data_IF_308421980484
#
_entry.id   IF_308421980484
#
_cell.length_a   1.000
_cell.length_b   1.000
_cell.length_c   1.000
_cell.angle_alpha   90.00
_cell.angle_beta   90.00
_cell.angle_gamma   90.00
#
_symmetry.space_group_name_H-M   'P 1'
#
loop_
_entity.id
_entity.type
_entity.pdbx_description
1 polymer ?
#
# COMPACT_ATOMS: atom_id res chain seq x y z
N UNK A 1 -53.67 -14.52 9.73
CA UNK A 1 -52.37 -13.76 10.46
C UNK A 1 -52.33 -13.46 8.90
N UNK A 2 -52.32 -12.14 8.73
CA UNK A 2 -51.86 -11.64 7.42
C UNK A 2 -50.33 -11.34 7.60
N UNK A 3 -49.87 -11.69 6.21
CA UNK A 3 -48.48 -11.54 6.10
C UNK A 3 -48.57 -9.93 5.04
N UNK A 4 -47.86 -9.44 6.26
CA UNK A 4 -47.69 -7.98 5.77
C UNK A 4 -46.29 -7.80 4.59
N UNK A 5 -46.52 -7.41 3.38
CA UNK A 5 -46.23 -7.36 2.63
C UNK A 5 -44.83 -6.11 2.73
N UNK A 6 -43.56 -6.51 2.36
CA UNK A 6 -42.28 -5.85 2.39
C UNK A 6 -42.73 -4.62 1.62
N UNK A 7 -42.83 -2.93 2.21
CA UNK A 7 -43.54 -2.10 1.11
C UNK A 7 -42.01 -1.84 -0.09
N UNK A 8 -42.40 -2.09 -1.52
CA UNK A 8 -41.82 -2.03 -2.56
C UNK A 8 -41.20 -0.66 -2.43
N UNK A 9 -39.89 -0.31 -2.48
CA UNK A 9 -39.09 1.09 -2.03
C UNK A 9 -39.16 1.30 -3.42
N UNK A 10 -39.82 2.45 -4.38
CA UNK A 10 -39.18 2.65 -5.79
C UNK A 10 -38.43 4.13 -5.49
N UNK A 11 -37.64 4.46 -6.71
CA UNK A 11 -37.23 5.81 -6.54
C UNK A 11 -38.05 6.98 -6.50
N UNK A 12 -37.41 8.07 -5.59
CA UNK A 12 -38.09 8.76 -5.27
C UNK A 12 -38.24 10.05 -6.07
N UNK A 13 -39.34 10.59 -6.79
CA UNK A 13 -39.80 11.40 -7.12
C UNK A 13 -39.56 12.48 -7.13
N UNK A 14 -39.11 13.88 -7.87
CA UNK A 14 -38.56 14.95 -7.88
C UNK A 14 -39.91 15.69 -7.84
N UNK A 15 -40.37 16.37 -6.39
CA UNK A 15 -41.50 17.21 -6.66
C UNK A 15 -41.43 18.80 -7.08
N UNK A 16 -41.90 19.77 -7.25
CA UNK A 16 -41.84 21.03 -7.55
C UNK A 16 -41.28 22.04 -6.74
N UNK A 17 -41.64 21.49 -5.15
CA UNK A 17 -41.06 22.18 -4.23
C UNK A 17 -39.59 21.41 -3.67
N UNK A 18 -39.35 20.32 -3.63
CA UNK A 18 -37.72 19.70 -4.59
C UNK A 18 -37.06 20.15 -5.65
N UNK A 19 -37.38 20.48 -6.63
CA UNK A 19 -36.85 21.37 -7.45
C UNK A 19 -36.31 22.23 -7.41
N UNK A 20 -37.58 23.39 -6.97
CA UNK A 20 -37.20 24.67 -6.59
C UNK A 20 -35.84 25.07 -5.64
N UNK A 21 -35.41 24.29 -4.80
CA UNK A 21 -34.63 24.06 -3.79
C UNK A 21 -33.37 23.38 -3.91
N UNK A 22 -32.28 23.84 -3.98
CA UNK A 22 -31.00 23.70 -4.37
C UNK A 22 -30.40 22.40 -3.43
N UNK A 23 -30.90 22.63 -2.34
CA UNK A 23 -30.19 21.57 -1.47
C UNK A 23 -31.23 19.93 -1.28
N UNK A 24 -32.40 20.35 -1.71
CA UNK A 24 -33.36 19.58 -1.76
C UNK A 24 -32.88 18.27 -3.31
N UNK A 25 -32.96 19.34 -4.17
CA UNK A 25 -32.50 18.97 -5.74
C UNK A 25 -31.01 18.26 -5.22
N UNK A 26 -30.20 18.62 -4.94
CA UNK A 26 -28.91 17.87 -4.81
C UNK A 26 -29.10 16.35 -3.94
N UNK A 27 -29.68 16.29 -3.14
CA UNK A 27 -29.89 15.43 -2.14
C UNK A 27 -30.88 14.33 -2.93
N UNK A 28 -31.74 14.46 -3.33
CA UNK A 28 -32.64 13.62 -4.35
C UNK A 28 -31.95 13.51 -5.95
N UNK A 29 -30.78 14.10 -6.26
CA UNK A 29 -30.13 13.30 -7.23
C UNK A 29 -29.30 12.25 -6.83
N UNK A 30 -28.71 12.51 -5.31
CA UNK A 30 -27.70 11.19 -5.13
C UNK A 30 -28.61 10.28 -5.01
N UNK A 31 -29.66 10.00 -4.10
CA UNK A 31 -30.78 9.50 -3.89
C UNK A 31 -31.20 8.35 -5.54
N UNK A 32 -31.74 9.35 -6.45
CA UNK A 32 -32.15 8.84 -7.50
C UNK A 32 -30.88 8.10 -8.12
N UNK A 33 -29.40 8.37 -8.36
CA UNK A 33 -28.34 8.06 -8.71
C UNK A 33 -28.17 6.51 -8.37
N UNK A 34 -28.47 6.67 -6.81
CA UNK A 34 -28.57 5.24 -6.15
C UNK A 34 -29.59 4.33 -6.57
N UNK A 35 -30.24 4.52 -6.58
CA UNK A 35 -31.53 3.64 -7.38
C UNK A 35 -30.97 3.62 -8.66
N UNK A 36 -30.72 4.03 -9.53
CA UNK A 36 -30.39 4.06 -10.85
C UNK A 36 -29.45 3.17 -10.82
N UNK A 37 -28.53 2.80 -10.37
CA UNK A 37 -27.65 1.51 -9.63
C UNK A 37 -27.93 0.23 -10.22
N UNK A 38 -29.47 -0.13 -10.03
CA UNK A 38 -30.45 -1.44 -9.55
C UNK A 38 -29.64 -2.12 -8.69
N UNK A 39 -30.29 -3.15 -8.00
CA UNK A 39 -29.82 -4.07 -7.15
C UNK A 39 -28.62 -4.80 -7.49
N UNK A 40 -27.48 -4.03 -6.77
CA UNK A 40 -26.06 -4.85 -7.38
C UNK A 40 -26.64 -5.92 -6.40
N UNK A 41 -26.52 -7.18 -7.39
CA UNK A 41 -26.66 -8.62 -6.68
C UNK A 41 -25.70 -8.95 -6.29
N UNK A 42 -24.69 -8.32 -5.30
CA UNK A 42 -23.56 -9.35 -4.66
C UNK A 42 -23.76 -10.52 -4.69
N UNK A 43 -23.71 -11.20 -4.99
CA UNK A 43 -23.68 -12.80 -5.10
C UNK A 43 -22.83 -13.62 -4.31
N UNK A 44 -21.53 -12.48 -3.85
CA UNK A 44 -20.32 -12.62 -2.82
C UNK A 44 -20.50 -11.61 -1.91
N UNK A 45 -21.43 -12.25 -0.83
CA UNK A 45 -21.46 -11.41 0.48
C UNK A 45 -20.27 -11.60 1.33
N UNK A 46 -19.15 -12.56 0.49
CA UNK A 46 -17.90 -12.71 1.56
C UNK A 46 -16.62 -12.11 0.99
N UNK A 47 -16.49 -11.63 0.03
CA UNK A 47 -15.74 -10.48 -0.47
C UNK A 47 -15.93 -9.37 0.55
N UNK A 48 -16.50 -8.97 1.22
CA UNK A 48 -16.78 -7.99 2.43
C UNK A 48 -16.57 -8.34 3.64
N UNK A 49 -16.60 -9.96 3.82
CA UNK A 49 -16.48 -10.24 5.40
C UNK A 49 -15.02 -10.54 5.63
N UNK A 50 -14.13 -10.91 4.51
CA UNK A 50 -12.68 -10.40 4.97
C UNK A 50 -12.84 -9.00 4.93
N UNK A 51 -13.06 -8.05 4.50
CA UNK A 51 -12.95 -6.12 4.76
C UNK A 51 -13.62 -5.95 6.05
N UNK A 52 -14.19 -6.65 7.11
CA UNK A 52 -15.01 -6.20 8.65
C UNK A 52 -14.11 -5.35 8.88
N UNK A 53 -12.76 -4.39 8.69
CA UNK A 53 -11.44 -3.59 9.49
C UNK A 53 -11.37 -2.74 8.33
N UNK A 54 -11.69 -1.47 8.87
CA UNK A 54 -11.64 -0.27 8.17
C UNK A 54 -10.15 -0.22 7.23
N UNK A 55 -9.26 -0.56 8.39
CA UNK A 55 -7.65 -0.38 8.01
C UNK A 55 -7.54 -1.49 7.11
N UNK A 56 -8.07 -2.56 6.81
CA UNK A 56 -7.69 -3.62 5.74
C UNK A 56 -8.25 -3.46 4.58
N UNK A 57 -9.39 -2.85 4.86
CA UNK A 57 -10.37 -1.84 3.18
C UNK A 57 -8.80 -1.35 2.85
N UNK A 58 -8.37 0.15 3.81
CA UNK A 58 -7.53 1.06 3.27
C UNK A 58 -6.07 0.58 2.59
N UNK A 59 -5.82 -0.40 3.32
CA UNK A 59 -4.67 -0.87 3.09
C UNK A 59 -4.87 -1.73 1.42
N UNK A 60 -5.95 -2.27 0.97
CA UNK A 60 -6.60 -2.82 -0.45
C UNK A 60 -6.46 -1.74 -1.23
N UNK A 61 -6.99 -0.54 -0.69
CA UNK A 61 -6.92 0.84 -1.78
C UNK A 61 -5.70 0.95 -1.69
N UNK A 62 -4.58 1.10 -0.76
CA UNK A 62 -3.20 1.85 -1.16
C UNK A 62 -2.76 0.58 -1.86
N UNK A 63 -2.71 -0.73 -2.12
CA UNK A 63 -2.23 -1.70 -3.02
C UNK A 63 -3.07 -1.11 -4.14
N UNK A 64 -3.86 -1.11 -4.80
CA UNK A 64 -4.35 -0.55 -6.09
C UNK A 64 -4.23 1.06 -6.55
N UNK A 65 -3.56 1.73 -5.42
CA UNK A 65 -2.98 3.07 -5.62
C UNK A 65 -1.82 3.14 -5.86
N UNK A 66 -1.38 2.31 -5.41
CA UNK A 66 0.55 2.26 -5.36
C UNK A 66 0.58 1.91 -7.20
N UNK A 67 -0.11 0.25 -7.47
CA UNK A 67 -0.43 -0.08 -8.64
C UNK A 67 -0.89 0.63 -10.01
N UNK A 68 -1.97 1.35 -9.45
CA UNK A 68 -1.79 2.41 -10.70
C UNK A 68 -1.35 3.63 -10.96
N UNK A 69 -0.14 4.25 -9.31
CA UNK A 69 0.86 4.72 -9.78
C UNK A 69 2.10 4.42 -10.49
N UNK A 70 2.50 3.38 -10.42
CA UNK A 70 3.29 2.87 -10.94
C UNK A 70 2.86 2.95 -12.75
N UNK A 71 1.62 2.17 -12.71
CA UNK A 71 1.59 2.74 -14.27
C UNK A 71 1.05 3.60 -14.82
N UNK A 72 0.91 4.94 -14.07
CA UNK A 72 0.60 5.88 -14.33
C UNK A 72 2.23 6.73 -14.99
N UNK A 73 3.06 5.87 -14.37
CA UNK A 73 5.00 6.66 -14.46
C UNK A 73 5.30 5.50 -15.88
N UNK A 74 4.30 4.44 -16.53
CA UNK A 74 5.02 3.73 -17.30
C UNK A 74 4.86 2.56 -17.32
N UNK A 75 5.00 1.79 -16.30
CA UNK A 75 5.26 -0.05 -15.68
C UNK A 75 4.20 -0.25 -16.60
N UNK A 76 4.45 -1.67 -17.23
CA UNK A 76 3.62 -2.65 -17.20
C UNK A 76 3.24 -3.66 -16.89
N UNK A 77 2.53 -4.23 -15.94
CA UNK A 77 1.94 -5.60 -15.49
C UNK A 77 2.65 -6.31 -16.08
N UNK A 78 3.63 -7.08 -15.77
CA UNK A 78 4.14 -8.62 -16.61
C UNK A 78 3.09 -9.80 -16.03
N UNK A 79 3.40 -9.82 -15.09
CA UNK A 79 2.63 -10.64 -14.04
C UNK A 79 2.30 -10.35 -12.93
N UNK A 80 1.25 -11.11 -12.29
CA UNK A 80 0.40 -11.56 -10.85
C UNK A 80 0.31 -12.67 -10.35
N UNK A 81 0.53 -13.32 -9.20
CA UNK A 81 -0.29 -14.14 -8.46
C UNK A 81 -0.25 -14.20 -7.56
N UNK A 82 -0.31 -15.25 -6.88
CA UNK A 82 -0.76 -15.60 -4.83
C UNK A 82 0.85 -16.59 -4.60
N UNK A 83 1.14 -15.94 -3.93
CA UNK A 83 2.33 -16.63 -3.18
C UNK A 83 1.91 -16.96 -1.22
N UNK A 84 2.49 -18.48 -1.06
CA UNK A 84 1.90 -18.45 0.30
C UNK A 84 3.04 -18.03 1.07
N UNK A 85 3.36 -16.61 1.85
CA UNK A 85 4.98 -16.24 2.50
C UNK A 85 4.76 -16.93 3.72
N UNK A 86 3.75 -17.98 4.33
CA UNK A 86 4.53 -18.71 5.67
C UNK A 86 5.44 -19.65 4.49
N UNK A 87 5.76 -20.13 3.44
CA UNK A 87 6.71 -20.93 3.29
C UNK A 87 8.11 -20.25 2.99
N UNK A 88 9.04 -20.83 3.88
CA UNK A 88 10.36 -19.91 3.81
C UNK A 88 11.35 -20.78 2.09
N UNK A 89 11.96 -19.63 1.32
CA UNK A 89 12.61 -18.29 2.38
C UNK A 89 11.79 -17.01 1.47
N UNK A 90 12.48 -16.07 1.45
CA UNK A 90 11.74 -14.77 1.28
C UNK A 90 10.73 -15.10 -0.15
N UNK A 91 10.02 -14.31 -1.05
CA UNK A 91 8.80 -14.25 -1.65
C UNK A 91 8.03 -15.35 -1.79
N UNK A 92 7.88 -16.45 -0.66
CA UNK A 92 6.98 -17.40 -0.93
C UNK A 92 7.04 -18.46 -1.91
N UNK A 93 6.10 -19.15 -1.71
CA UNK A 93 5.88 -20.28 -2.99
C UNK A 93 4.10 -20.06 -3.86
N UNK A 94 4.16 -20.31 -5.37
CA UNK A 94 2.95 -20.13 -5.85
C UNK A 94 1.93 -21.07 -5.38
N UNK A 95 0.80 -20.69 -5.23
CA UNK A 95 -0.09 -21.26 -4.71
C UNK A 95 -1.91 -20.72 -5.19
N UNK A 96 -2.64 -21.57 -4.53
CA UNK A 96 -3.98 -20.79 -5.08
C UNK A 96 -4.37 -19.77 -4.52
N UNK A 97 -4.74 -18.95 -5.76
CA UNK A 97 -5.56 -17.82 -4.89
C UNK A 97 -6.40 -17.96 -4.05
N UNK A 98 -6.77 -17.35 -2.68
CA UNK A 98 -7.82 -17.49 -1.76
C UNK A 98 -9.11 -16.60 -2.52
N UNK A 99 -10.32 -17.09 -2.73
CA UNK A 99 -11.44 -15.98 -3.05
C UNK A 99 -11.23 -14.79 -2.76
N UNK A 100 -11.58 -14.47 -1.57
CA UNK A 100 -11.57 -13.05 -0.70
C UNK A 100 -10.24 -11.83 -0.75
N UNK A 101 -9.29 -12.62 -1.17
CA UNK A 101 -7.84 -11.89 -1.61
C UNK A 101 -7.44 -11.61 -2.70
N UNK A 102 -6.72 -10.07 -2.72
CA UNK A 102 -6.17 -9.60 -4.16
C UNK A 102 -4.80 -11.17 -4.60
N UNK A 103 -4.38 -10.84 -5.46
CA UNK A 103 -3.40 -11.35 -5.66
C UNK A 103 -2.35 -10.39 -4.65
N UNK A 104 -1.26 -11.12 -4.22
CA UNK A 104 0.13 -10.77 -3.12
C UNK A 104 1.24 -10.27 -3.96
N UNK A 105 1.65 -10.61 -5.12
CA UNK A 105 2.85 -10.36 -5.64
C UNK A 105 2.44 -10.13 -6.76
N UNK A 106 3.55 -8.95 -7.60
CA UNK A 106 3.07 -8.42 -8.89
C UNK A 106 4.51 -8.01 -9.51
N UNK A 107 4.56 -8.11 -10.51
CA UNK A 107 6.00 -8.11 -11.51
C UNK A 107 5.62 -6.87 -12.56
N UNK A 108 6.28 -5.68 -12.69
CA UNK A 108 5.69 -4.42 -13.55
C UNK A 108 7.85 -4.03 -14.22
N UNK A 109 7.36 -3.59 -15.33
CA UNK A 109 8.37 -3.37 -16.19
C UNK A 109 8.18 -2.69 -17.36
N UNK A 110 9.36 -1.76 -16.93
CA UNK A 110 9.59 -0.13 -18.08
C UNK A 110 11.33 -0.39 -17.83
N UNK A 111 11.13 -0.12 -19.58
CA UNK A 111 12.94 -0.30 -20.00
C UNK A 111 13.17 -1.88 -19.65
N UNK A 112 14.60 -0.90 -19.04
CA UNK A 112 15.66 -2.24 -18.39
C UNK A 112 15.35 -2.03 -16.66
N UNK A 113 14.11 -1.31 -16.21
CA UNK A 113 13.53 -1.33 -14.93
C UNK A 113 12.60 -2.74 -14.51
N UNK A 114 13.00 -2.64 -13.98
CA UNK A 114 12.15 -4.09 -13.17
C UNK A 114 11.49 -3.71 -11.43
N UNK A 115 10.09 -3.68 -11.67
CA UNK A 115 9.71 -3.20 -10.01
C UNK A 115 9.07 -4.73 -9.80
N UNK A 116 9.38 -5.37 -8.42
CA UNK A 116 8.94 -6.06 -7.64
C UNK A 116 7.76 -5.98 -6.80
N UNK A 117 6.56 -6.24 -6.65
CA UNK A 117 5.66 -5.51 -5.28
C UNK A 117 5.32 -6.95 -4.68
N UNK A 118 5.77 -6.61 -3.68
CA UNK A 118 5.32 -7.88 -2.35
C UNK A 118 4.23 -7.27 -1.54
N UNK A 119 2.63 -7.61 -1.23
CA UNK A 119 2.04 -7.09 -0.47
C UNK A 119 1.82 -8.20 0.58
N UNK A 120 2.21 -7.54 1.76
CA UNK A 120 2.03 -8.78 3.00
C UNK A 120 3.01 -9.53 3.05
N UNK A 121 4.57 -9.29 2.71
CA UNK A 121 5.14 -10.40 2.59
C UNK A 121 6.28 -10.81 4.28
N UNK A 122 6.42 -11.95 3.75
CA UNK A 122 7.53 -12.55 5.39
C UNK A 122 8.51 -11.76 4.93
N UNK A 123 9.21 -11.31 5.71
CA UNK A 123 10.62 -11.15 5.84
C UNK A 123 11.15 -11.60 6.81
N UNK A 124 11.62 -12.72 6.58
CA UNK A 124 12.61 -13.59 7.81
C UNK A 124 14.34 -13.68 7.95
N UNK A 125 14.98 -13.55 9.50
CA UNK A 125 15.97 -13.68 9.81
C UNK A 125 17.08 -14.69 8.84
N UNK A 126 17.86 -14.54 8.78
CA UNK A 126 19.17 -14.92 8.36
C UNK A 126 19.13 -16.16 8.33
N UNK A 127 18.90 -17.41 9.34
CA UNK A 127 18.80 -18.28 9.47
C UNK A 127 17.79 -19.23 8.24
N UNK A 128 16.50 -18.32 7.85
CA UNK A 128 15.98 -18.92 7.20
C UNK A 128 15.76 -18.14 5.72
N UNK A 129 16.83 -17.21 5.36
CA UNK A 129 17.05 -16.72 4.24
C UNK A 129 18.36 -17.18 3.10
N UNK A 130 17.96 -17.11 2.03
CA UNK A 130 18.98 -17.10 0.92
C UNK A 130 19.42 -16.05 0.44
N UNK A 131 21.27 -16.25 0.01
CA UNK A 131 21.37 -15.30 -0.86
C UNK A 131 20.80 -14.25 -1.94
N UNK A 132 20.10 -13.00 -1.50
CA UNK A 132 19.93 -12.52 -2.83
C UNK A 132 18.39 -12.14 -1.62
N UNK A 133 18.25 -12.99 -0.75
CA UNK A 133 17.07 -12.32 0.21
C UNK A 133 16.91 -10.91 1.13
N UNK A 134 16.42 -10.34 1.40
CA UNK A 134 16.16 -9.31 2.31
C UNK A 134 16.12 -10.00 4.03
N UNK A 135 16.31 -9.60 4.66
CA UNK A 135 16.48 -9.96 5.73
C UNK A 135 16.28 -9.25 7.41
N UNK A 136 15.17 -9.57 8.01
CA UNK A 136 15.29 -9.15 9.57
C UNK A 136 16.30 -9.03 10.19
N UNK A 137 16.77 -8.06 10.92
CA UNK A 137 17.93 -8.31 11.32
C UNK A 137 18.31 -7.56 13.43
N UNK A 138 16.37 -7.23 13.17
CA UNK A 138 16.47 -6.26 14.88
C UNK A 138 16.62 -7.45 15.81
N UNK A 139 16.90 -7.18 17.01
CA UNK A 139 17.22 -7.89 18.25
C UNK A 139 16.46 -8.35 18.92
N UNK A 140 15.32 -7.40 18.36
CA UNK A 140 13.39 -7.92 19.03
C UNK A 140 13.18 -9.39 18.55
N UNK A 141 13.54 -9.40 17.26
CA UNK A 141 13.37 -10.66 16.62
C UNK A 141 14.01 -11.81 16.98
N UNK A 142 14.93 -11.87 18.05
CA UNK A 142 15.67 -12.84 18.54
C UNK A 142 15.58 -14.29 19.29
N UNK A 143 14.37 -14.08 20.00
CA UNK A 143 13.59 -14.84 20.66
C UNK A 143 13.16 -15.96 19.71
N UNK A 144 12.64 -15.82 18.71
CA UNK A 144 12.21 -17.21 18.18
C UNK A 144 13.20 -17.14 16.37
N UNK A 145 12.89 -18.70 16.46
CA UNK A 145 13.75 -18.51 14.72
C UNK A 145 12.93 -18.66 13.64
N UNK A 146 11.93 -18.58 13.75
CA UNK A 146 10.62 -18.47 12.93
C UNK A 146 10.01 -17.03 12.86
N UNK A 147 10.85 -15.95 13.90
CA UNK A 147 10.22 -14.96 13.48
C UNK A 147 10.66 -14.01 12.27
N UNK A 148 9.49 -13.19 12.00
CA UNK A 148 9.88 -12.65 10.39
C UNK A 148 9.39 -10.65 10.73
N UNK A 149 9.52 -9.88 9.97
CA UNK A 149 9.25 -8.73 9.35
C UNK A 149 8.22 -8.86 8.51
N UNK A 150 7.09 -8.40 8.44
CA UNK A 150 5.91 -7.81 7.45
C UNK A 150 5.61 -6.50 7.22
N UNK A 151 5.93 -6.08 6.22
CA UNK A 151 5.30 -5.11 5.91
C UNK A 151 4.05 -4.90 5.40
N UNK A 152 3.27 -3.86 4.91
CA UNK A 152 2.19 -4.10 3.88
C UNK A 152 2.87 -4.10 2.66
N UNK A 153 3.83 -3.08 2.11
CA UNK A 153 3.83 -3.15 0.73
C UNK A 153 5.39 -3.29 0.58
N UNK A 154 6.12 -4.33 0.06
CA UNK A 154 7.49 -4.67 -0.17
C UNK A 154 8.04 -3.86 -1.18
N UNK A 155 8.70 -3.08 -2.42
CA UNK A 155 9.16 -3.33 -3.08
C UNK A 155 10.36 -3.11 -3.50
N UNK A 156 10.42 -3.98 -4.57
CA UNK A 156 12.10 -4.65 -5.07
C UNK A 156 12.47 -3.55 -6.62
N UNK A 157 13.25 -2.67 -6.26
CA UNK A 157 13.35 -2.63 -7.51
C UNK A 157 14.84 -2.13 -8.20
N UNK A 158 15.01 -3.13 -9.24
CA UNK A 158 16.28 -3.99 -10.20
C UNK A 158 16.36 -2.89 -11.46
N UNK A 159 17.25 -2.47 -11.55
CA UNK A 159 17.65 -2.23 -12.96
C UNK A 159 18.71 -3.74 -13.55
N UNK A 160 18.08 -3.46 -14.80
CA UNK A 160 18.18 -4.92 -15.45
C UNK A 160 20.27 -4.93 -15.83
N UNK A 161 20.56 -4.09 -15.57
CA UNK A 161 22.20 -3.80 -16.33
C UNK A 161 22.98 -3.83 -14.60
N UNK A 162 22.09 -3.83 -13.51
CA UNK A 162 22.80 -3.05 -12.10
C UNK A 162 22.69 -4.72 -11.12
N UNK A 163 23.56 -4.73 -10.95
CA UNK A 163 23.41 -5.66 -9.73
C UNK A 163 22.60 -5.63 -8.27
N UNK A 164 22.67 -4.18 -8.02
CA UNK A 164 21.99 -3.69 -6.85
C UNK A 164 20.71 -3.65 -7.10
N UNK A 165 19.69 -4.09 -5.91
CA UNK A 165 18.61 -3.76 -5.47
C UNK A 165 18.19 -2.71 -5.01
N UNK A 166 17.30 -2.24 -5.14
CA UNK A 166 16.91 -0.75 -4.03
C UNK A 166 15.47 -1.24 -3.76
N UNK A 167 15.26 -0.81 -2.25
CA UNK A 167 13.41 -1.25 -1.48
C UNK A 167 13.04 -0.23 -1.20
N UNK A 168 11.70 0.07 -2.05
CA UNK A 168 10.90 0.80 -0.85
C UNK A 168 9.76 -0.01 0.23
N UNK A 169 9.61 0.48 1.41
CA UNK A 169 8.60 -0.07 2.12
C UNK A 169 7.92 0.70 2.74
N UNK A 170 6.41 0.78 2.11
CA UNK A 170 5.19 1.12 2.05
C UNK A 170 4.12 0.55 3.08
N UNK A 171 4.09 1.50 4.40
CA UNK A 171 2.86 0.37 4.95
C UNK A 171 1.51 1.75 5.55
N UNK A 172 0.69 0.57 5.73
CA UNK A 172 -1.09 1.64 5.06
C UNK A 172 -1.31 1.79 7.35
N UNK A 173 -1.59 3.17 7.20
CA UNK A 173 -2.33 3.41 8.92
C UNK A 173 -3.48 4.76 8.09
N UNK A 174 -4.00 3.66 9.04
CA UNK A 174 -5.40 4.36 9.05
C UNK A 174 -5.68 5.45 10.03
N UNK A 175 -4.92 6.26 10.07
CA UNK A 175 -4.73 7.39 11.34
C UNK A 175 -4.93 8.93 10.51
N UNK A 176 -5.29 9.75 11.16
CA UNK A 176 -4.90 10.63 11.25
C UNK A 176 -3.26 11.29 11.01
N UNK A 177 -2.90 12.50 10.56
CA UNK A 177 -1.54 12.87 9.86
C UNK A 177 -0.74 13.30 11.37
N UNK A 178 -1.25 13.51 12.62
CA UNK A 178 -0.61 14.04 13.74
C UNK A 178 -0.41 12.46 14.40
N UNK A 179 -1.10 11.31 14.12
CA UNK A 179 -0.64 10.10 14.96
C UNK A 179 0.52 9.83 14.01
N UNK A 180 0.51 9.64 13.10
CA UNK A 180 1.55 8.81 11.88
C UNK A 180 2.71 9.91 12.40
N UNK A 181 2.96 10.98 12.14
CA UNK A 181 3.93 12.14 12.75
C UNK A 181 4.86 11.72 14.26
N UNK A 182 3.75 11.48 15.11
CA UNK A 182 4.06 11.44 16.45
C UNK A 182 4.29 10.08 17.17
N UNK A 183 4.01 9.49 16.06
CA UNK A 183 3.90 7.51 17.02
C UNK A 183 4.39 6.37 15.99
N UNK A 184 3.52 6.73 14.15
CA UNK A 184 3.97 5.63 13.19
C UNK A 184 5.49 6.16 12.61
N UNK A 185 5.24 7.26 12.52
CA UNK A 185 7.04 7.07 11.95
C UNK A 185 7.92 6.88 12.04
N UNK A 186 8.51 6.98 13.38
CA UNK A 186 9.39 6.58 14.17
C UNK A 186 9.78 5.10 14.34
N UNK A 187 8.11 4.42 14.87
CA UNK A 187 8.04 2.65 14.36
C UNK A 187 8.65 2.35 13.50
N UNK A 188 7.63 3.18 12.43
CA UNK A 188 8.40 2.50 11.18
C UNK A 188 9.75 2.04 10.60
N UNK A 189 10.21 3.34 10.72
CA UNK A 189 11.66 3.78 10.49
C UNK A 189 12.66 2.67 11.45
N UNK A 190 12.20 2.92 12.68
CA UNK A 190 12.90 1.83 13.13
C UNK A 190 13.06 0.03 13.06
N UNK A 191 11.48 -0.01 12.77
CA UNK A 191 11.21 -1.26 11.95
C UNK A 191 11.71 -1.66 10.68
N UNK A 192 11.64 -0.97 9.60
CA UNK A 192 11.70 -1.28 8.14
C UNK A 192 13.44 -0.67 7.82
N UNK A 193 14.09 0.85 8.21
CA UNK A 193 14.96 1.23 7.93
C UNK A 193 16.07 0.26 8.45
N UNK A 194 16.23 0.55 9.79
CA UNK A 194 17.19 -0.21 10.44
C UNK A 194 16.74 -1.88 11.21
N UNK A 195 15.65 -2.19 10.48
CA UNK A 195 15.36 -3.52 10.45
C UNK A 195 15.49 -4.84 9.55
N UNK A 196 15.99 -4.12 8.26
CA UNK A 196 15.61 -4.79 7.07
C UNK A 196 16.62 -4.48 6.20
N UNK A 197 17.64 -5.60 6.02
CA UNK A 197 18.97 -5.72 5.14
C UNK A 197 18.88 -6.79 4.55
N UNK A 198 19.89 -7.03 3.58
CA UNK A 198 20.01 -7.59 2.17
C UNK A 198 21.13 -8.79 2.49
N UNK A 199 20.68 -10.01 2.41
CA UNK A 199 21.86 -11.14 1.85
C UNK A 199 22.33 -10.93 0.35
N UNK A 200 23.89 -10.29 0.31
CA UNK A 200 24.45 -9.97 -0.88
C UNK A 200 24.86 -11.47 -1.58
N UNK A 201 25.04 -11.98 -2.38
CA UNK A 201 25.72 -13.32 -3.22
C UNK A 201 26.45 -14.11 -2.40
N UNK A 202 27.43 -13.16 -1.88
CA UNK A 202 28.35 -14.19 -1.27
C UNK A 202 27.45 -14.29 0.50
N UNK A 203 26.30 -14.25 0.93
CA UNK A 203 25.90 -15.04 1.91
C UNK A 203 26.01 -13.72 2.99
N UNK A 204 26.73 -12.96 2.62
CA UNK A 204 27.36 -11.67 3.80
C UNK A 204 25.97 -10.50 3.79
N UNK A 205 26.18 -10.16 4.50
CA UNK A 205 24.99 -9.00 4.79
C UNK A 205 25.83 -7.78 4.23
N UNK A 206 25.35 -6.68 3.67
CA UNK A 206 25.23 -5.93 2.28
C UNK A 206 25.04 -4.95 3.06
N UNK A 207 25.47 -3.52 2.24
CA UNK A 207 24.73 -2.26 2.58
C UNK A 207 23.03 -1.94 2.71
N UNK A 208 22.71 -1.28 3.32
CA UNK A 208 21.03 -0.99 3.59
C UNK A 208 20.40 -0.68 1.78
N UNK A 209 19.76 -1.27 1.54
CA UNK A 209 19.04 -1.60 0.20
C UNK A 209 18.04 -0.79 0.68
N UNK A 210 17.39 0.08 1.97
CA UNK A 210 16.22 0.79 1.85
C UNK A 210 16.21 2.57 1.21
N UNK A 211 15.57 2.35 0.40
CA UNK A 211 15.63 4.03 -0.25
C UNK A 211 14.39 4.62 0.26
N UNK A 212 13.30 4.16 0.72
CA UNK A 212 12.30 4.57 1.00
C UNK A 212 11.55 4.20 2.35
N UNK A 213 11.17 4.71 2.95
CA UNK A 213 10.10 4.08 4.14
C UNK A 213 8.88 5.05 4.53
N UNK A 214 7.83 4.69 3.69
CA UNK A 214 6.58 5.85 3.41
C UNK A 214 5.57 5.45 4.86
N UNK A 215 4.83 6.31 5.88
CA UNK A 215 3.67 5.89 6.21
C UNK A 215 2.21 6.11 5.32
N UNK A 216 1.49 5.31 4.72
CA UNK A 216 0.30 5.84 3.43
C UNK A 216 -0.89 5.95 4.55
N UNK A 217 -1.53 7.35 4.83
CA UNK A 217 -2.31 7.62 5.56
C UNK A 217 -4.29 8.00 4.68
N UNK A 218 -4.80 8.06 5.02
CA UNK A 218 -5.92 8.81 4.43
C UNK A 218 -6.70 9.72 5.32
N UNK A 219 -6.92 9.76 6.33
CA UNK A 219 -7.73 10.84 6.96
C UNK A 219 -7.15 12.18 6.81
N UNK A 220 -7.40 13.31 8.09
CA UNK A 220 -7.49 14.42 8.11
C UNK A 220 -5.88 14.88 8.16
N UNK A 221 -5.29 15.49 7.93
CA UNK A 221 -4.31 16.99 8.24
C UNK A 221 -3.61 16.56 6.81
N UNK A 222 -1.96 16.91 7.23
CA UNK A 222 -1.01 17.01 5.90
C UNK A 222 -1.04 16.40 5.37
N UNK A 223 -0.71 16.72 4.08
CA UNK A 223 -0.68 16.45 2.97
C UNK A 223 0.71 15.16 2.77
N UNK A 224 1.68 15.74 3.27
CA UNK A 224 2.80 15.05 3.51
C UNK A 224 3.14 15.26 4.71
N UNK A 225 3.59 14.19 5.52
CA UNK A 225 4.20 14.02 6.63
C UNK A 225 6.10 13.75 6.61
N UNK A 226 6.56 14.85 7.13
CA UNK A 226 8.08 15.02 7.10
C UNK A 226 8.79 13.94 8.11
N UNK A 227 9.94 13.29 8.28
CA UNK A 227 10.45 12.95 9.03
C UNK A 227 11.40 13.69 10.21
N UNK A 228 11.15 13.21 11.26
CA UNK A 228 12.26 13.99 12.45
C UNK A 228 13.52 14.12 11.77
N UNK A 229 14.19 13.10 11.32
CA UNK A 229 15.65 13.19 11.18
C UNK A 229 16.52 13.90 10.09
N UNK A 230 15.37 14.58 9.31
CA UNK A 230 15.95 15.71 8.42
C UNK A 230 15.92 17.11 8.15
N UNK A 231 16.40 17.84 8.27
CA UNK A 231 15.64 19.24 8.33
C UNK A 231 14.72 19.57 7.11
N UNK A 232 14.37 20.36 7.08
CA UNK A 232 13.27 20.61 6.39
C UNK A 232 13.49 20.75 4.90
N UNK A 233 14.45 21.25 4.50
CA UNK A 233 14.97 21.07 3.02
C UNK A 233 15.31 19.90 2.51
N UNK A 234 15.65 18.86 3.27
CA UNK A 234 16.12 17.71 3.04
C UNK A 234 15.06 16.65 3.19
N UNK A 235 13.79 17.05 3.70
CA UNK A 235 12.37 16.22 3.91
C UNK A 235 12.51 15.57 2.31
N UNK A 236 11.01 15.05 2.73
CA UNK A 236 9.74 14.14 2.00
C UNK A 236 9.36 15.32 0.85
N UNK A 237 9.11 16.61 1.57
CA UNK A 237 8.03 17.52 1.47
C UNK A 237 8.97 18.65 1.09
N UNK A 238 10.37 18.82 1.26
CA UNK A 238 11.26 20.11 1.31
C UNK A 238 11.69 19.58 -0.26
N UNK A 239 12.46 20.86 -0.72
CA UNK A 239 13.35 21.39 -2.30
C UNK A 239 13.88 20.97 -2.32
N UNK A 240 14.92 19.93 -1.41
CA UNK A 240 15.88 19.18 -1.85
C UNK A 240 15.88 17.94 -1.21
N UNK A 241 14.80 16.91 -1.39
CA UNK A 241 14.70 15.35 -0.89
C UNK A 241 15.68 14.84 -1.02
N UNK A 242 16.09 14.31 0.32
CA UNK A 242 17.37 13.18 0.21
C UNK A 242 16.99 11.81 0.10
N UNK A 243 18.03 10.60 -0.36
CA UNK A 243 17.85 9.34 -0.08
C UNK A 243 18.44 8.96 1.37
N UNK A 244 17.71 8.02 2.27
CA UNK A 244 16.61 7.11 1.78
C UNK A 244 15.54 8.49 1.95
N UNK A 245 14.00 7.86 1.49
CA UNK A 245 13.48 8.73 1.75
C UNK A 245 12.19 8.52 3.05
N UNK A 246 12.02 9.06 3.41
CA UNK A 246 11.65 8.84 4.96
C UNK A 246 10.06 10.44 5.19
N UNK A 247 9.15 8.98 5.65
CA UNK A 247 7.42 10.49 5.90
C UNK A 247 6.67 9.02 5.81
N UNK A 248 5.94 10.37 5.60
CA UNK A 248 4.55 9.94 5.70
C UNK A 248 3.86 10.58 4.23
N UNK A 249 2.88 9.73 3.75
CA UNK A 249 2.01 10.62 2.69
C UNK A 249 0.37 10.20 2.72
N UNK A 250 -0.59 11.21 2.38
CA UNK A 250 -1.93 11.24 2.77
C UNK A 250 -2.10 10.88 1.29
N UNK A 251 -2.13 9.27 1.37
CA UNK A 251 -2.74 8.71 0.09
C UNK A 251 -4.54 8.45 0.03
N UNK A 252 -5.15 8.78 -1.36
CA UNK A 252 -6.59 8.97 -0.98
C UNK A 252 -6.72 9.34 -2.36
N UNK A 253 -8.17 8.71 -3.02
CA UNK A 253 -8.05 9.33 -4.29
C UNK A 253 -8.08 10.48 -4.88
N UNK A 254 -8.84 11.42 -3.87
CA UNK A 254 -8.34 13.12 -4.21
C UNK A 254 -7.51 13.60 -3.99
N UNK A 255 -6.50 12.47 -3.43
CA UNK A 255 -4.95 13.27 -3.49
C UNK A 255 -3.62 12.54 -4.04
N UNK A 256 -4.19 11.57 -4.97
CA UNK A 256 -3.39 10.79 -5.84
C UNK A 256 -2.54 11.09 -6.67
N UNK A 257 -2.44 12.31 -7.31
CA UNK A 257 -1.45 12.75 -7.61
C UNK A 257 0.35 13.40 -7.10
N UNK A 258 -0.32 13.42 -5.32
CA UNK A 258 0.81 14.16 -5.06
C UNK A 258 1.34 12.86 -4.73
N UNK A 259 0.87 11.41 -4.32
CA UNK A 259 2.11 10.16 -3.90
C UNK A 259 2.28 10.20 -5.44
N UNK A 260 1.96 10.05 -6.36
CA UNK A 260 2.39 9.70 -8.03
C UNK A 260 3.40 11.12 -7.92
N UNK A 261 3.88 11.76 -8.54
CA UNK A 261 5.22 12.63 -8.44
C UNK A 261 5.85 12.56 -7.20
N UNK A 262 5.54 12.24 -6.04
CA UNK A 262 6.84 11.50 -5.30
C UNK A 262 7.08 10.54 -5.30
N UNK A 263 6.30 9.26 -5.88
CA UNK A 263 6.47 8.32 -6.09
C UNK A 263 7.83 8.35 -7.66
N UNK A 264 7.28 9.15 -8.48
CA UNK A 264 8.11 9.07 -9.44
C UNK A 264 9.38 10.07 -9.69
N UNK A 265 9.26 10.96 -8.40
CA UNK A 265 10.66 11.81 -8.37
C UNK A 265 11.60 10.67 -7.67
N UNK A 266 11.18 9.73 -6.67
CA UNK A 266 11.95 8.62 -5.82
C UNK A 266 12.04 7.77 -6.96
N UNK A 267 11.68 7.12 -8.06
CA UNK A 267 11.65 5.93 -8.50
C UNK A 267 13.03 6.64 -9.81
N UNK A 268 12.73 8.23 -10.64
CA UNK A 268 13.61 8.70 -11.16
C UNK A 268 15.50 8.57 -10.42
N UNK A 269 15.49 8.51 -9.05
CA UNK A 269 16.62 9.25 -8.63
C UNK A 269 17.09 7.11 -8.59
N UNK A 270 16.51 5.95 -9.00
CA UNK A 270 16.82 4.96 -8.26
C UNK A 270 17.20 3.93 -9.99
N UNK A 271 16.90 4.79 -11.13
CA UNK A 271 17.28 4.05 -12.05
C UNK A 271 17.86 5.00 -13.09
#
# INVERSE_FOLDING_TARGET
MGVKKIPSFHPPIITPFASRNIHYRRIFGVIFDWYALGDVTFNDSELFNGLRHLTKIYEFCCLIMIIDSLSSIGFEIRSQEWRNYKEKPFGGKPSKRPINLPNNFFTLRKDKTLVTLHYEPNIWRMKNARNGDPVAVLSANESNVNSYISPDFFIEIKNIDSKSVDFLIFDSRYSPSSSVENYSLTELIHKYFFGIHYVNENGQLGRSPTQAVWALYPKRGKKIVDSEYYSSEHSLSGSMPLLPSLGGINLRPSKLSVFQNKLALLIGKLT
#
